data_IF_852660930475
#
_entry.id   IF_852660930475
#
_cell.length_a   1.000
_cell.length_b   1.000
_cell.length_c   1.000
_cell.angle_alpha   90.00
_cell.angle_beta   90.00
_cell.angle_gamma   90.00
#
_symmetry.space_group_name_H-M   'P 1'
#
loop_
_entity.id
_entity.type
_entity.pdbx_description
1 polymer ?
#
# COMPACT_ATOMS: atom_id res chain seq x y z
N UNK A 1 31.94 -51.49 16.43
CA UNK A 1 30.75 -51.74 15.46
C UNK A 1 29.39 -50.43 15.30
N UNK A 2 29.00 -49.99 16.78
CA UNK A 2 27.98 -49.09 17.26
C UNK A 2 28.16 -47.61 16.87
N UNK A 3 29.11 -47.61 16.00
CA UNK A 3 29.46 -46.05 15.35
C UNK A 3 28.82 -45.42 14.09
N UNK A 4 29.08 -47.37 13.31
CA UNK A 4 28.70 -46.88 11.88
C UNK A 4 26.96 -47.04 11.73
N UNK A 5 26.32 -47.74 12.82
CA UNK A 5 24.99 -48.10 12.49
C UNK A 5 24.03 -46.61 12.69
N UNK A 6 24.74 -45.67 13.58
CA UNK A 6 24.16 -44.27 14.43
C UNK A 6 24.33 -43.68 12.56
N UNK A 7 25.19 -43.36 11.97
CA UNK A 7 25.31 -42.34 10.90
C UNK A 7 24.67 -43.22 9.67
N UNK A 8 24.47 -44.41 9.80
CA UNK A 8 22.91 -44.80 8.55
C UNK A 8 21.84 -44.36 9.35
N UNK A 9 21.35 -44.47 10.69
CA UNK A 9 20.35 -43.78 11.13
C UNK A 9 19.87 -42.20 11.15
N UNK A 10 20.96 -41.46 11.01
CA UNK A 10 20.99 -40.00 10.66
C UNK A 10 20.60 -40.06 9.76
N UNK A 11 21.08 -40.39 8.27
CA UNK A 11 21.41 -40.70 6.56
C UNK A 11 19.93 -41.04 6.63
N UNK A 12 19.15 -41.92 6.81
CA UNK A 12 18.08 -42.18 6.81
C UNK A 12 16.86 -41.43 7.32
N UNK A 13 17.20 -40.83 8.51
CA UNK A 13 16.09 -40.05 8.77
C UNK A 13 16.58 -38.49 7.95
N UNK A 14 17.58 -37.90 7.70
CA UNK A 14 17.93 -36.73 6.52
C UNK A 14 16.90 -37.12 5.72
N UNK A 15 17.31 -38.37 4.99
CA UNK A 15 16.11 -39.00 3.66
C UNK A 15 14.97 -38.87 3.49
N UNK A 16 14.15 -39.33 4.51
CA UNK A 16 12.93 -39.37 5.13
C UNK A 16 12.61 -37.42 5.43
N UNK A 17 13.08 -37.06 5.52
CA UNK A 17 12.27 -35.70 5.83
C UNK A 17 12.40 -34.68 4.52
N UNK A 18 13.79 -35.33 3.44
CA UNK A 18 13.72 -34.57 2.40
C UNK A 18 12.75 -35.22 1.48
N UNK A 19 12.31 -36.22 1.52
CA UNK A 19 11.00 -36.73 0.92
C UNK A 19 9.42 -36.08 1.42
N UNK A 20 9.56 -35.97 2.51
CA UNK A 20 8.73 -35.31 3.34
C UNK A 20 8.29 -34.00 3.05
N UNK A 21 9.29 -33.42 2.98
CA UNK A 21 9.25 -31.83 2.55
C UNK A 21 8.88 -31.84 0.67
N UNK A 22 9.43 -32.79 -0.05
CA UNK A 22 9.13 -32.86 -1.51
C UNK A 22 7.64 -33.19 -1.41
N UNK A 23 7.05 -34.15 -0.92
CA UNK A 23 5.92 -34.12 -0.93
C UNK A 23 5.25 -33.30 -0.69
N UNK A 24 5.57 -32.56 0.25
CA UNK A 24 4.42 -30.99 0.76
C UNK A 24 4.66 -29.89 -0.46
N UNK A 25 5.35 -30.20 -1.19
CA UNK A 25 5.46 -29.21 -2.32
C UNK A 25 4.60 -29.25 -2.95
N UNK A 26 5.06 -30.99 -3.60
CA UNK A 26 4.09 -31.14 -4.67
C UNK A 26 2.68 -31.41 -4.20
N UNK A 27 2.42 -31.57 -3.12
CA UNK A 27 0.89 -31.32 -2.88
C UNK A 27 -0.08 -29.60 -3.24
N UNK A 28 1.14 -28.72 -2.79
CA UNK A 28 0.74 -27.24 -2.95
C UNK A 28 0.58 -26.77 -4.61
N UNK A 29 1.67 -27.83 -5.25
CA UNK A 29 1.53 -27.42 -6.92
C UNK A 29 -0.05 -28.29 -6.96
N UNK A 30 -0.55 -29.19 -6.83
CA UNK A 30 -2.03 -29.98 -7.21
C UNK A 30 -3.26 -29.02 -6.78
N UNK A 31 -3.41 -28.17 -5.66
CA UNK A 31 -4.18 -27.69 -5.23
C UNK A 31 -4.86 -26.63 -6.22
N UNK A 32 -3.65 -25.84 -6.91
CA UNK A 32 -4.23 -25.06 -7.72
C UNK A 32 -4.40 -25.39 -9.21
N UNK A 33 -4.98 -26.65 -9.65
CA UNK A 33 -5.51 -26.99 -11.07
C UNK A 33 -6.49 -27.57 -10.87
N UNK A 34 -7.09 -27.42 -9.49
CA UNK A 34 -8.92 -27.61 -9.50
C UNK A 34 -9.60 -26.87 -8.91
N UNK A 35 -10.38 -25.80 -9.77
CA UNK A 35 -11.51 -25.45 -9.69
C UNK A 35 -11.74 -24.45 -11.08
N UNK A 36 -12.37 -25.26 -12.11
CA UNK A 36 -13.24 -24.74 -12.95
C UNK A 36 -14.53 -24.91 -13.27
N UNK A 37 -15.50 -24.22 -13.34
CA UNK A 37 -17.16 -24.28 -13.35
C UNK A 37 -17.42 -23.90 -11.51
N UNK A 38 -18.46 -23.02 -11.82
CA UNK A 38 -19.39 -22.88 -12.70
C UNK A 38 -20.43 -21.34 -12.31
N UNK A 39 -20.91 -20.94 -13.16
CA UNK A 39 -21.49 -19.44 -13.37
C UNK A 39 -22.59 -19.19 -11.87
N UNK A 40 -22.92 -17.70 -12.07
CA UNK A 40 -23.79 -17.26 -12.36
C UNK A 40 -24.41 -15.76 -11.79
N UNK A 41 -23.75 -14.30 -12.71
CA UNK A 41 -24.74 -13.20 -12.67
C UNK A 41 -25.03 -12.79 -11.46
N UNK A 42 -25.77 -11.23 -11.67
CA UNK A 42 -24.56 -10.08 -11.99
C UNK A 42 -26.02 -9.06 -10.59
N UNK A 43 -24.86 -7.70 -10.29
CA UNK A 43 -25.62 -6.28 -10.12
C UNK A 43 -24.72 -5.41 -10.39
N UNK A 44 -25.55 -4.76 -11.63
CA UNK A 44 -24.93 -3.09 -11.45
C UNK A 44 -24.69 -2.26 -10.33
N UNK A 45 -23.62 -1.33 -10.72
CA UNK A 45 -23.68 -0.03 -10.26
C UNK A 45 -22.94 0.94 -11.31
N UNK A 46 -23.71 1.26 -12.13
CA UNK A 46 -23.46 2.77 -12.64
C UNK A 46 -22.83 3.81 -12.01
N UNK A 47 -21.51 3.82 -11.97
CA UNK A 47 -21.08 5.24 -11.46
C UNK A 47 -20.16 6.20 -13.28
N UNK A 48 -20.73 6.82 -13.27
CA UNK A 48 -20.05 7.78 -14.83
C UNK A 48 -18.64 7.94 -14.51
N UNK A 49 -18.03 8.21 -15.19
CA UNK A 49 -16.51 8.63 -15.50
C UNK A 49 -16.88 10.05 -14.90
N UNK A 50 -15.66 10.45 -14.43
CA UNK A 50 -14.67 12.18 -14.06
C UNK A 50 -13.49 11.61 -14.29
N UNK A 51 -12.98 12.07 -15.44
CA UNK A 51 -11.38 11.97 -15.89
C UNK A 51 -11.19 12.86 -15.55
N UNK A 52 -10.89 13.91 -14.60
CA UNK A 52 -10.32 15.44 -14.24
C UNK A 52 -8.81 15.30 -14.82
N UNK A 53 -8.75 16.12 -16.08
CA UNK A 53 -7.02 16.49 -16.40
C UNK A 53 -6.60 16.95 -15.48
N UNK A 54 -4.94 16.54 -14.96
CA UNK A 54 -3.89 17.34 -14.43
C UNK A 54 -3.03 17.67 -15.31
N UNK A 55 -2.74 18.61 -15.42
CA UNK A 55 -1.84 19.59 -16.12
C UNK A 55 0.01 19.33 -16.19
N UNK A 56 0.63 18.75 -16.77
CA UNK A 56 1.76 18.43 -17.10
C UNK A 56 2.58 19.54 -16.51
N UNK A 57 3.74 19.94 -15.53
CA UNK A 57 4.78 20.81 -15.85
C UNK A 57 6.05 20.42 -16.17
N UNK A 58 5.97 20.77 -17.54
CA UNK A 58 7.86 20.77 -17.54
C UNK A 58 8.44 21.12 -17.06
N UNK A 59 9.83 20.50 -16.47
CA UNK A 59 10.89 20.57 -15.57
C UNK A 59 11.81 19.75 -16.25
N UNK A 60 12.90 20.66 -17.46
CA UNK A 60 14.06 20.09 -17.71
C UNK A 60 14.93 19.20 -17.30
N UNK A 61 15.45 18.49 -18.57
CA UNK A 61 16.44 17.80 -18.75
C UNK A 61 17.78 17.82 -17.83
N UNK A 62 18.16 17.12 -17.00
CA UNK A 62 19.93 17.28 -17.63
C UNK A 62 20.38 15.92 -16.11
N UNK A 63 21.17 15.05 -16.68
CA UNK A 63 21.67 13.88 -15.14
C UNK A 63 20.29 12.68 -15.12
N UNK A 64 19.96 12.20 -16.35
CA UNK A 64 19.33 10.65 -16.32
C UNK A 64 20.06 9.72 -16.66
N UNK A 65 21.01 9.09 -16.35
CA UNK A 65 21.77 7.57 -17.07
C UNK A 65 22.34 7.39 -15.67
N UNK A 66 21.39 6.36 -15.07
CA UNK A 66 21.38 4.96 -14.56
C UNK A 66 20.27 4.13 -14.18
N UNK A 67 19.49 5.55 -13.39
CA UNK A 67 18.33 5.07 -12.82
C UNK A 67 17.06 5.22 -13.22
N UNK A 68 16.95 5.10 -14.94
CA UNK A 68 15.76 5.07 -15.30
C UNK A 68 15.28 3.81 -15.56
N UNK A 69 15.98 2.55 -15.56
CA UNK A 69 15.43 1.46 -16.01
C UNK A 69 14.22 0.90 -15.27
N UNK A 70 15.12 1.32 -13.54
CA UNK A 70 14.09 0.59 -12.73
C UNK A 70 12.86 1.18 -12.53
N UNK A 71 12.56 2.37 -12.36
CA UNK A 71 11.35 3.72 -12.29
C UNK A 71 10.24 3.35 -13.51
N UNK A 72 10.84 3.01 -14.48
CA UNK A 72 9.67 2.36 -15.67
C UNK A 72 9.39 1.39 -15.84
N UNK A 73 9.59 0.55 -14.92
CA UNK A 73 9.40 -0.68 -15.11
C UNK A 73 8.40 -1.00 -13.88
N UNK A 74 8.76 -0.63 -12.89
CA UNK A 74 7.52 0.12 -11.45
C UNK A 74 6.04 0.37 -12.14
N UNK A 75 6.02 1.55 -12.89
CA UNK A 75 5.20 2.58 -13.40
C UNK A 75 3.72 1.42 -14.04
N UNK A 76 4.31 0.43 -14.96
CA UNK A 76 3.56 -0.52 -15.41
C UNK A 76 3.28 -2.03 -14.93
N UNK A 77 3.67 -1.88 -13.25
CA UNK A 77 3.18 -3.06 -12.84
C UNK A 77 1.23 -3.79 -12.65
N UNK A 78 0.68 -4.46 -13.58
CA UNK A 78 -0.49 -4.92 -13.85
C UNK A 78 -0.94 -4.71 -12.81
N UNK A 79 -1.72 -4.61 -11.88
CA UNK A 79 -2.40 -4.53 -10.80
C UNK A 79 -3.60 -5.92 -10.91
N UNK A 80 -3.50 -7.05 -10.76
CA UNK A 80 -4.08 -8.03 -11.04
C UNK A 80 -4.89 -8.26 -9.60
N UNK A 81 -6.56 -8.03 -9.82
CA UNK A 81 -6.70 -7.59 -8.77
C UNK A 81 -7.20 -8.93 -8.07
N UNK A 82 -6.21 -10.23 -7.72
CA UNK A 82 -6.20 -10.88 -7.37
C UNK A 82 -4.96 -11.24 -6.28
N UNK A 83 -4.44 -9.95 -7.34
CA UNK A 83 -2.64 -10.02 -6.07
C UNK A 83 -3.17 -9.66 -5.12
N UNK A 84 -3.32 -10.52 -3.83
CA UNK A 84 -3.42 -10.50 -2.52
C UNK A 84 -1.88 -9.68 -2.04
N UNK A 85 -2.77 -8.28 -1.47
CA UNK A 85 -1.21 -7.22 -1.00
C UNK A 85 -0.85 -8.10 -0.03
N UNK A 86 0.41 -8.54 -0.42
CA UNK A 86 1.65 -8.46 0.49
C UNK A 86 2.27 -7.35 1.60
N UNK A 87 1.09 -7.26 2.58
CA UNK A 87 0.82 -5.79 3.18
C UNK A 87 1.81 -6.32 4.39
N UNK A 88 2.61 -6.14 4.26
CA UNK A 88 4.42 -5.71 5.68
C UNK A 88 3.64 -4.95 6.32
N UNK A 89 2.92 -4.67 7.25
CA UNK A 89 2.30 -3.65 8.24
C UNK A 89 3.32 -3.05 8.92
N UNK A 90 4.84 -3.19 8.55
CA UNK A 90 5.26 -1.90 8.67
C UNK A 90 5.84 -1.27 7.74
N UNK A 91 5.43 -1.49 6.43
CA UNK A 91 5.74 -0.78 5.26
C UNK A 91 4.50 -0.25 5.31
N UNK A 92 3.23 -0.08 5.71
CA UNK A 92 2.10 0.54 5.88
C UNK A 92 2.52 1.94 7.18
N UNK A 93 2.58 1.23 8.17
CA UNK A 93 2.86 2.16 9.53
C UNK A 93 4.04 3.31 9.09
N UNK A 94 5.19 3.11 8.21
CA UNK A 94 5.95 4.00 7.73
C UNK A 94 5.73 4.94 7.07
N UNK A 95 4.56 4.44 5.86
CA UNK A 95 4.36 5.54 4.55
C UNK A 95 3.27 6.43 5.25
N UNK A 96 2.51 5.98 6.67
CA UNK A 96 1.61 6.58 7.36
C UNK A 96 2.26 7.55 7.89
N UNK A 97 2.97 7.14 8.74
CA UNK A 97 4.01 7.85 9.51
C UNK A 97 4.65 9.25 8.86
N UNK A 98 5.06 8.84 7.59
CA UNK A 98 5.99 9.57 6.59
C UNK A 98 4.95 10.96 6.40
N UNK A 99 4.08 10.36 6.02
CA UNK A 99 2.88 11.30 5.51
C UNK A 99 2.19 12.40 6.76
N UNK A 100 1.95 11.53 7.87
CA UNK A 100 2.35 12.23 8.91
C UNK A 100 3.17 13.59 9.53
N UNK A 101 4.26 13.15 8.96
CA UNK A 101 5.65 13.49 9.48
C UNK A 101 5.67 14.79 7.97
N UNK A 102 5.01 14.58 7.29
CA UNK A 102 5.30 15.68 6.21
C UNK A 102 4.20 17.06 6.39
N UNK A 103 3.10 16.62 6.75
CA UNK A 103 1.73 17.40 7.34
C UNK A 103 2.38 18.37 8.59
N UNK A 104 3.08 17.39 9.79
CA UNK A 104 3.38 18.50 10.92
C UNK A 104 4.52 19.52 10.51
N UNK A 105 5.43 19.18 9.45
CA UNK A 105 6.91 20.01 9.23
C UNK A 105 6.47 20.74 8.18
N UNK A 106 5.31 20.70 7.34
CA UNK A 106 4.56 21.36 6.17
C UNK A 106 4.92 23.26 6.56
N UNK A 107 5.77 24.18 6.67
CA UNK A 107 5.91 25.32 6.68
C UNK A 107 5.48 26.29 5.43
N UNK A 108 5.51 25.89 4.26
CA UNK A 108 5.41 26.68 3.30
C UNK A 108 3.38 26.83 2.96
N UNK A 109 3.48 28.41 3.18
CA UNK A 109 2.31 28.84 3.15
C UNK A 109 1.10 28.71 1.73
N UNK A 110 1.80 28.66 1.00
CA UNK A 110 0.96 28.17 -0.51
C UNK A 110 0.42 26.33 -0.47
N UNK A 111 1.37 25.53 -0.25
CA UNK A 111 1.35 24.15 -0.24
C UNK A 111 0.37 24.03 1.50
N UNK A 112 0.52 24.95 2.75
CA UNK A 112 -0.54 24.72 3.31
C UNK A 112 -2.16 25.24 3.30
N UNK A 113 -2.10 25.91 2.34
CA UNK A 113 -3.58 26.85 1.78
C UNK A 113 -3.80 25.45 0.65
N UNK A 114 -3.24 25.33 0.24
CA UNK A 114 -3.94 23.63 -1.24
C UNK A 114 -4.29 22.74 -0.11
N UNK A 115 -3.56 22.26 0.89
CA UNK A 115 -3.87 21.08 1.66
C UNK A 115 -5.30 21.70 2.47
N UNK A 116 -5.50 22.63 3.39
CA UNK A 116 -6.64 23.35 3.82
C UNK A 116 -7.83 23.44 3.01
N UNK A 117 -7.59 24.16 1.57
CA UNK A 117 -8.79 23.81 0.76
C UNK A 117 -8.95 22.65 0.26
N UNK A 118 -8.00 21.43 -0.33
CA UNK A 118 -8.31 20.23 -0.77
C UNK A 118 -9.36 19.71 0.69
N UNK A 119 -8.78 19.87 1.61
CA UNK A 119 -9.85 19.00 3.09
C UNK A 119 -10.98 20.04 3.28
N UNK A 120 -11.29 21.11 3.19
CA UNK A 120 -12.70 21.90 3.08
C UNK A 120 -13.80 21.40 2.08
N UNK A 121 -12.95 21.55 0.78
CA UNK A 121 -13.75 21.54 -0.70
C UNK A 121 -14.34 20.14 -0.89
N UNK A 122 -15.35 19.37 0.11
CA UNK A 122 -16.36 19.06 0.68
C UNK A 122 -17.57 19.50 0.32
N UNK A 123 -18.03 19.74 -1.33
CA UNK A 123 -19.33 20.78 -1.36
C UNK A 123 -20.66 20.64 -0.58
N UNK A 124 -20.48 19.57 0.94
CA UNK A 124 -21.65 19.19 1.59
C UNK A 124 -21.89 19.90 2.74
N UNK A 125 -20.66 20.69 3.17
CA UNK A 125 -20.33 21.28 4.38
C UNK A 125 -20.64 22.86 4.40
N UNK A 126 -21.88 23.07 5.32
CA UNK A 126 -22.03 24.90 5.34
C UNK A 126 -21.69 24.79 6.94
N UNK A 127 -19.96 24.24 7.27
CA UNK A 127 -19.88 24.31 8.27
C UNK A 127 -18.19 25.30 8.47
N UNK A 128 -18.23 25.73 9.06
CA UNK A 128 -16.93 26.68 9.77
C UNK A 128 -15.91 26.19 9.29
N UNK A 129 -14.87 26.60 8.32
CA UNK A 129 -13.47 26.54 7.85
C UNK A 129 -12.68 25.80 8.88
N UNK A 130 -11.85 24.51 8.28
CA UNK A 130 -11.16 24.01 9.33
C UNK A 130 -9.83 24.67 9.08
N UNK A 131 -9.09 25.05 10.13
CA UNK A 131 -7.67 25.46 10.15
C UNK A 131 -6.59 24.54 9.89
N UNK A 132 -5.65 24.71 9.41
CA UNK A 132 -4.71 23.47 9.10
C UNK A 132 -3.95 22.71 10.63
N UNK A 133 -3.78 23.41 11.10
CA UNK A 133 -3.39 23.32 12.36
C UNK A 133 -4.19 22.23 13.11
N UNK A 134 -5.75 22.39 12.80
CA UNK A 134 -6.80 21.10 12.92
C UNK A 134 -6.70 20.15 12.16
N UNK A 135 -6.67 20.46 10.97
CA UNK A 135 -6.30 19.10 9.74
C UNK A 135 -4.63 18.16 10.40
N UNK A 136 -3.69 18.60 11.07
CA UNK A 136 -2.49 18.32 11.41
C UNK A 136 -3.31 17.56 12.84
N UNK A 137 -3.66 18.01 13.90
CA UNK A 137 -4.23 17.29 14.84
C UNK A 137 -5.18 16.32 14.91
N UNK A 138 -5.98 16.03 13.60
CA UNK A 138 -6.85 15.22 13.29
C UNK A 138 -6.30 14.01 12.61
N UNK A 139 -5.68 14.27 11.60
CA UNK A 139 -4.78 13.57 10.97
C UNK A 139 -3.89 12.49 11.97
N UNK A 140 -3.37 13.39 12.87
CA UNK A 140 -2.10 12.96 13.93
C UNK A 140 -2.99 11.72 15.45
N UNK A 141 -4.08 12.16 15.97
CA UNK A 141 -5.21 11.63 16.26
C UNK A 141 -5.72 9.96 15.73
N UNK A 142 -5.83 9.87 14.24
CA UNK A 142 -6.55 9.10 13.84
C UNK A 142 -4.68 8.25 13.37
N UNK A 143 -3.77 8.14 13.36
CA UNK A 143 -2.89 7.80 12.66
C UNK A 143 -2.21 7.19 14.13
N UNK A 144 -2.07 7.90 15.48
CA UNK A 144 -1.62 7.42 16.30
C UNK A 144 -3.11 6.89 17.40
N UNK A 145 -3.75 6.42 16.51
CA UNK A 145 -4.97 5.51 17.69
C UNK A 145 -4.30 4.60 17.92
N UNK A 146 -4.17 3.88 19.39
CA UNK A 146 -3.66 2.79 20.10
C UNK A 146 -4.23 1.43 19.61
N UNK A 147 -4.01 0.56 19.84
CA UNK A 147 -4.84 -0.85 19.48
C UNK A 147 -5.80 -1.06 18.37
N UNK A 148 -5.36 -0.09 16.88
CA UNK A 148 -5.49 -0.38 15.27
C UNK A 148 -4.73 -0.09 14.46
N UNK A 149 -5.20 -1.79 14.18
CA UNK A 149 -4.12 -2.33 13.21
C UNK A 149 -3.61 -1.20 12.02
N UNK A 150 -2.56 -1.38 11.32
CA UNK A 150 -2.11 -0.18 10.10
C UNK A 150 -2.85 -0.27 8.83
N UNK A 151 -2.77 -1.16 8.85
CA UNK A 151 -3.94 -1.16 7.75
C UNK A 151 -5.64 -0.73 7.59
N UNK A 152 -5.92 -1.08 9.18
CA UNK A 152 -7.10 -0.52 9.35
C UNK A 152 -6.96 1.11 9.19
N UNK A 153 -5.72 1.70 9.79
CA UNK A 153 -5.49 3.19 9.78
C UNK A 153 -5.56 3.50 8.02
N UNK A 154 -5.04 2.61 7.15
CA UNK A 154 -4.64 3.09 6.08
C UNK A 154 -5.94 2.81 5.47
N UNK A 155 -6.52 2.37 5.33
CA UNK A 155 -8.56 1.87 4.76
C UNK A 155 -9.34 3.30 5.61
N UNK A 156 -8.88 3.48 6.40
CA UNK A 156 -10.03 4.63 6.85
C UNK A 156 -9.01 6.13 6.46
N UNK A 157 -8.17 6.24 6.20
CA UNK A 157 -7.51 7.39 5.48
C UNK A 157 -8.28 7.38 3.77
N UNK A 158 -7.76 6.18 3.31
CA UNK A 158 -7.67 6.45 1.74
C UNK A 158 -9.35 6.54 1.62
N UNK A 159 -10.25 5.51 2.38
CA UNK A 159 -11.81 5.93 2.10
C UNK A 159 -12.49 6.83 2.58
N UNK A 160 -11.21 7.53 3.44
CA UNK A 160 -11.98 9.32 4.00
C UNK A 160 -12.27 10.31 2.67
N UNK A 161 -12.89 11.07 2.44
CA UNK A 161 -13.39 11.96 1.56
C UNK A 161 -12.17 13.02 1.96
N UNK A 162 -12.30 13.57 2.89
CA UNK A 162 -11.41 14.82 3.22
C UNK A 162 -9.81 14.49 3.66
N UNK A 163 -9.73 13.38 3.87
CA UNK A 163 -7.99 13.11 3.85
C UNK A 163 -7.62 12.06 2.65
N UNK A 164 -8.61 11.61 1.92
CA UNK A 164 -8.16 10.66 0.67
C UNK A 164 -7.26 11.69 -0.47
N UNK A 165 -7.68 13.26 -0.57
CA UNK A 165 -7.02 13.89 -1.67
C UNK A 165 -5.52 14.04 -1.14
N UNK A 166 -5.54 14.72 0.19
CA UNK A 166 -4.31 14.97 0.59
C UNK A 166 -3.29 13.65 0.57
N UNK A 167 -3.69 12.74 1.39
CA UNK A 167 -2.63 11.88 1.02
C UNK A 167 -2.26 11.14 0.03
N UNK A 168 -3.42 11.30 -0.97
CA UNK A 168 -2.55 11.40 -2.81
C UNK A 168 -1.63 12.24 -3.10
N UNK A 169 -2.12 13.24 -2.89
CA UNK A 169 -1.06 14.16 -3.32
C UNK A 169 0.63 14.17 -2.73
N UNK A 170 0.34 13.93 -1.36
CA UNK A 170 1.85 13.80 -0.80
C UNK A 170 2.40 12.30 -1.35
N UNK A 171 1.57 11.17 -2.00
CA UNK A 171 2.24 10.07 -2.39
C UNK A 171 2.57 10.40 -3.65
N UNK A 172 1.91 11.15 -4.46
CA UNK A 172 2.69 11.55 -5.82
C UNK A 172 3.96 12.29 -5.60
N UNK A 173 3.58 13.72 -5.00
CA UNK A 173 4.53 14.32 -5.05
C UNK A 173 5.83 14.47 -4.38
N UNK A 174 5.42 13.72 -2.99
CA UNK A 174 6.47 13.48 -2.15
C UNK A 174 7.10 12.17 -1.30
N UNK A 175 6.42 11.79 -1.37
CA UNK A 175 6.56 10.21 -1.08
C UNK A 175 7.96 9.34 -1.39
N UNK A 176 8.34 10.04 -2.83
CA UNK A 176 9.87 9.53 -3.24
C UNK A 176 11.02 10.42 -2.75
N UNK A 177 11.09 11.50 -2.85
CA UNK A 177 11.33 11.98 -1.93
C UNK A 177 11.73 11.96 -0.39
N UNK A 178 10.55 11.44 0.23
CA UNK A 178 10.81 10.91 2.03
C UNK A 178 11.28 9.38 1.40
N UNK A 179 11.19 8.89 0.14
CA UNK A 179 11.88 7.56 0.56
C UNK A 179 13.21 7.21 0.20
N UNK A 180 13.70 8.23 -0.57
CA UNK A 180 15.37 8.56 -0.87
C UNK A 180 16.06 9.16 0.45
N UNK A 181 15.31 10.18 1.42
CA UNK A 181 15.85 10.27 2.86
C UNK A 181 15.69 9.41 3.91
N UNK A 182 15.08 8.21 3.64
CA UNK A 182 14.64 7.70 4.71
C UNK A 182 15.65 6.50 4.96
N UNK A 183 15.73 5.47 5.89
CA UNK A 183 16.42 4.83 6.22
C UNK A 183 15.84 3.08 6.04
N UNK A 184 14.81 3.03 6.06
CA UNK A 184 13.70 2.02 5.33
C UNK A 184 14.39 0.81 4.61
N UNK A 185 14.77 -0.38 5.21
CA UNK A 185 15.58 -1.62 4.86
C UNK A 185 14.70 -1.82 3.30
N UNK A 186 13.33 -2.01 3.17
CA UNK A 186 12.38 -2.60 2.15
C UNK A 186 12.42 -1.81 1.11
N UNK A 187 13.24 -0.76 0.57
CA UNK A 187 12.65 0.00 -0.47
C UNK A 187 11.53 -0.21 -1.46
N UNK A 188 12.31 -0.93 -2.23
CA UNK A 188 11.04 -2.04 -2.93
C UNK A 188 9.68 -2.05 -3.03
N UNK A 189 9.25 -2.48 -1.32
CA UNK A 189 8.17 -2.91 -0.81
C UNK A 189 7.53 -1.64 -0.49
N UNK A 190 8.20 -0.43 -0.24
CA UNK A 190 7.43 0.67 -0.19
C UNK A 190 6.84 1.30 -1.76
N UNK A 191 8.49 1.30 -2.57
CA UNK A 191 7.53 1.94 -3.73
C UNK A 191 6.44 1.30 -4.76
N UNK A 192 6.47 -0.70 -4.52
CA UNK A 192 5.42 -1.49 -5.09
C UNK A 192 4.03 -1.06 -4.24
N UNK A 193 3.98 -0.70 -3.04
CA UNK A 193 2.82 -0.18 -1.86
C UNK A 193 2.08 0.95 -2.06
N UNK A 194 2.89 2.12 -2.52
CA UNK A 194 2.78 3.27 -2.67
C UNK A 194 2.39 3.53 -4.23
N UNK A 195 2.71 2.31 -5.25
CA UNK A 195 2.27 2.83 -6.59
C UNK A 195 0.92 1.75 -6.78
N UNK A 196 0.43 0.90 -6.19
CA UNK A 196 -0.34 0.31 -5.52
C UNK A 196 -1.42 1.16 -4.78
N UNK A 197 -0.84 1.80 -3.85
CA UNK A 197 -2.24 2.91 -3.45
C UNK A 197 -2.56 4.02 -4.40
N UNK A 198 -1.50 4.55 -4.79
CA UNK A 198 -1.65 5.49 -6.31
C UNK A 198 -3.11 4.90 -7.26
N UNK A 199 -2.88 3.86 -7.50
CA UNK A 199 -3.75 3.15 -8.57
C UNK A 199 -4.90 3.11 -8.25
N UNK A 200 -5.26 1.96 -6.94
CA UNK A 200 -6.42 2.26 -6.32
C UNK A 200 -7.04 3.33 -6.29
N UNK A 201 -6.70 4.54 -5.97
CA UNK A 201 -6.97 6.06 -5.45
C UNK A 201 -7.74 6.48 -7.14
N UNK A 202 -6.63 6.31 -7.63
CA UNK A 202 -7.10 6.50 -9.08
C UNK A 202 -8.06 6.12 -9.84
N UNK A 203 -8.33 4.80 -10.02
CA UNK A 203 -9.08 3.96 -10.19
C UNK A 203 -10.59 3.86 -9.62
N UNK A 204 -10.25 4.58 -8.12
CA UNK A 204 -11.82 4.26 -7.24
C UNK A 204 -11.93 3.03 -6.94
N UNK A 205 -10.94 1.77 -6.77
CA UNK A 205 -10.82 0.68 -6.43
C UNK A 205 -10.40 0.94 -4.89
N UNK A 206 -11.54 -0.01 -4.39
CA UNK A 206 -11.82 -0.61 -2.87
C UNK A 206 -10.45 -1.19 -2.47
N UNK A 207 -9.50 -0.49 -1.69
CA UNK A 207 -8.34 -1.50 -1.05
C UNK A 207 -8.89 -2.69 -0.52
N UNK A 208 -8.07 -4.05 -1.06
CA UNK A 208 -8.59 -5.05 -0.20
C UNK A 208 -7.76 -5.43 0.56
N UNK A 209 -7.53 -4.62 1.70
CA UNK A 209 -6.71 -4.91 2.96
C UNK A 209 -6.92 -6.25 3.62
N UNK A 210 -6.16 -7.40 3.99
CA UNK A 210 -6.95 -8.13 4.67
C UNK A 210 -7.14 -7.94 6.37
N UNK A 211 -8.23 -7.50 6.77
CA UNK A 211 -8.43 -7.54 8.01
C UNK A 211 -9.02 -8.78 8.60
N UNK A 212 -7.92 -9.69 9.40
CA UNK A 212 -8.19 -10.73 10.66
C UNK A 212 -9.51 -10.21 11.52
N UNK A 213 -10.46 -10.87 11.87
CA UNK A 213 -11.12 -11.10 12.73
C UNK A 213 -10.22 -11.55 13.49
N UNK A 214 -10.40 -11.65 14.94
CA UNK A 214 -10.38 -12.53 15.81
C UNK A 214 -11.78 -13.35 15.90
N UNK A 215 -11.35 -14.71 15.40
CA UNK A 215 -12.84 -15.76 15.97
C UNK A 215 -12.80 -15.61 17.35
N UNK A 216 -14.21 -15.22 17.57
CA UNK A 216 -14.49 -15.34 18.85
C UNK A 216 -14.68 -16.88 19.57
#
# INVERSE_FOLDING_TARGET
MHHLENQNALNNVAVLFLDLVEKQQLQKTRETESWILDNDSPSLLNCDSYLAKYSSYELTSQQIEEDSIMNLQLKNVPVNHKDQFIQKQNTIKNILKSFQKYLVELKDVNLIQKYQQMYNNNKNSTSSQIQFSEIKKYLSKKINKKATRWNLILKSIVECKKFQPLFYDYLVNQSDVWLKKSRVTDLVDHQILISKLIKCIEDDVQINLKVYKKKK
#
